data_IF_893082673472
#
_entry.id   IF_893082673472
#
_cell.length_a   1.000
_cell.length_b   1.000
_cell.length_c   1.000
_cell.angle_alpha   90.00
_cell.angle_beta   90.00
_cell.angle_gamma   90.00
#
_symmetry.space_group_name_H-M   'P 1'
#
loop_
_entity.id
_entity.type
_entity.pdbx_description
1 polymer ?
#
# COMPACT_ATOMS: atom_id res chain seq x y z
N UNK A 1 -9.41 -10.65 33.05
CA UNK A 1 -8.78 -11.14 31.48
C UNK A 1 -9.87 -10.52 30.36
N UNK A 2 -9.77 -9.74 29.84
CA UNK A 2 -10.81 -9.57 28.51
C UNK A 2 -10.61 -10.70 27.79
N UNK A 3 -11.61 -11.06 27.42
CA UNK A 3 -11.56 -12.58 26.29
C UNK A 3 -11.76 -11.36 25.15
N UNK A 4 -10.31 -11.19 24.52
CA UNK A 4 -9.69 -10.86 22.81
C UNK A 4 -9.63 -12.13 22.25
N UNK A 5 -10.41 -12.04 21.14
CA UNK A 5 -10.14 -12.99 20.44
C UNK A 5 -8.90 -13.00 19.34
N UNK A 6 -7.78 -13.51 19.77
CA UNK A 6 -6.66 -13.58 19.31
C UNK A 6 -6.59 -14.85 17.77
N UNK A 7 -6.33 -13.72 16.73
CA UNK A 7 -6.05 -14.26 15.03
C UNK A 7 -4.88 -14.41 14.99
N UNK A 8 -3.95 -15.50 14.13
CA UNK A 8 -3.01 -15.90 13.38
C UNK A 8 -3.17 -15.31 11.99
N UNK A 9 -2.61 -14.01 12.31
CA UNK A 9 -2.58 -13.07 11.02
C UNK A 9 -1.55 -13.22 9.71
N UNK A 10 -0.63 -13.97 10.40
CA UNK A 10 1.04 -14.38 9.69
C UNK A 10 0.31 -15.84 9.41
N UNK A 11 0.33 -16.16 7.82
CA UNK A 11 0.49 -17.36 6.87
C UNK A 11 1.84 -18.09 7.80
N UNK A 12 1.67 -19.07 7.86
CA UNK A 12 2.81 -19.97 7.68
C UNK A 12 3.91 -20.06 6.71
N UNK A 13 5.00 -20.36 6.66
CA UNK A 13 6.41 -20.06 5.29
C UNK A 13 5.79 -21.22 4.86
N UNK A 14 5.89 -21.12 3.25
CA UNK A 14 5.81 -21.58 2.38
C UNK A 14 4.18 -21.67 1.85
N UNK A 15 3.25 -21.06 2.40
CA UNK A 15 2.09 -20.83 1.91
C UNK A 15 2.10 -19.97 0.60
N UNK A 16 1.64 -20.45 -0.35
CA UNK A 16 1.30 -19.59 -1.93
C UNK A 16 0.54 -18.28 -1.63
N UNK A 17 1.35 -17.21 -1.82
CA UNK A 17 0.57 -15.77 -2.25
C UNK A 17 -0.13 -15.96 -3.85
N UNK A 18 -1.34 -15.69 -3.72
CA UNK A 18 -1.89 -15.33 -4.48
C UNK A 18 -2.44 -13.84 -4.92
N UNK A 19 -2.05 -12.85 -5.86
CA UNK A 19 -2.42 -11.66 -6.16
C UNK A 19 -3.88 -11.84 -6.64
N UNK A 20 -4.75 -10.25 -6.11
CA UNK A 20 -6.12 -10.05 -6.55
C UNK A 20 -6.24 -11.12 -8.13
N UNK A 21 -5.98 -10.27 -9.15
CA UNK A 21 -5.51 -10.50 -10.45
C UNK A 21 -4.71 -11.87 -11.17
N UNK A 22 -4.39 -12.84 -9.60
CA UNK A 22 -3.85 -14.14 -10.61
C UNK A 22 -4.48 -14.96 -11.12
N UNK A 23 -5.74 -15.19 -10.92
CA UNK A 23 -7.26 -16.05 -11.86
C UNK A 23 -7.01 -15.54 -13.11
N UNK A 24 -7.01 -14.21 -13.01
CA UNK A 24 -7.68 -13.36 -13.89
C UNK A 24 -6.44 -13.65 -15.48
N UNK A 25 -5.08 -13.45 -15.31
CA UNK A 25 -4.11 -13.71 -16.19
C UNK A 25 -3.73 -12.85 -16.69
N UNK A 26 -3.89 -11.56 -15.93
CA UNK A 26 -4.05 -10.02 -16.80
C UNK A 26 -3.04 -9.71 -17.59
N UNK A 27 -1.70 -10.27 -17.33
CA UNK A 27 -0.52 -9.97 -18.34
C UNK A 27 -0.63 -10.57 -19.20
N UNK A 28 -1.53 -11.87 -19.78
CA UNK A 28 -2.05 -12.53 -20.62
C UNK A 28 -3.27 -11.32 -21.83
N UNK A 29 -4.12 -11.31 -20.69
CA UNK A 29 -5.08 -10.28 -21.26
C UNK A 29 -4.48 -8.81 -21.87
N UNK A 30 -3.42 -7.66 -21.17
CA UNK A 30 -3.24 -6.72 -21.75
C UNK A 30 -2.19 -7.25 -23.13
N UNK A 31 -1.26 -8.32 -23.21
CA UNK A 31 -0.77 -8.49 -24.49
C UNK A 31 -1.48 -8.98 -25.76
N UNK A 32 -2.79 -8.75 -25.56
CA UNK A 32 -3.55 -9.67 -26.54
C UNK A 32 -3.81 -8.19 -27.45
N UNK A 33 -3.66 -6.70 -27.04
CA UNK A 33 -3.68 -5.26 -27.68
C UNK A 33 -2.69 -5.25 -28.58
N UNK A 34 -3.05 -4.38 -29.86
CA UNK A 34 -2.09 -4.00 -30.97
C UNK A 34 -0.79 -3.38 -30.17
N UNK A 35 0.49 -3.81 -30.92
CA UNK A 35 1.57 -3.40 -30.44
C UNK A 35 2.13 -1.93 -30.34
N UNK A 36 1.12 -1.36 -30.94
CA UNK A 36 1.32 0.67 -31.03
C UNK A 36 0.37 1.16 -30.40
N UNK A 37 -0.86 -0.03 -29.58
CA UNK A 37 -1.68 0.95 -28.45
C UNK A 37 -1.02 2.11 -27.57
N UNK A 38 -0.10 2.20 -27.71
CA UNK A 38 0.67 3.54 -26.92
C UNK A 38 0.63 3.18 -25.25
N UNK A 39 -0.27 2.00 -24.76
CA UNK A 39 -0.88 2.32 -23.01
C UNK A 39 -0.24 0.68 -22.85
N UNK A 40 0.30 0.30 -21.60
CA UNK A 40 0.67 0.01 -20.74
C UNK A 40 -0.15 -0.80 -19.56
N UNK A 41 -0.62 -1.71 -19.33
CA UNK A 41 -1.80 -2.41 -18.29
C UNK A 41 -0.45 -3.09 -16.96
N UNK A 42 -0.83 -3.27 -16.25
CA UNK A 42 -0.09 -3.76 -15.33
C UNK A 42 -0.70 -4.10 -13.77
N UNK A 43 -0.84 -5.35 -13.17
CA UNK A 43 -0.87 -4.87 -11.39
C UNK A 43 0.08 -5.09 -11.05
N UNK A 44 0.60 -4.17 -9.70
CA UNK A 44 1.42 -3.70 -8.96
C UNK A 44 1.00 -4.90 -7.85
N UNK A 45 1.55 -6.30 -8.07
CA UNK A 45 1.23 -7.46 -7.51
C UNK A 45 1.94 -7.79 -6.27
N UNK A 46 1.33 -7.83 -4.58
CA UNK A 46 1.75 -7.88 -3.28
C UNK A 46 2.26 -7.29 -2.85
N UNK A 47 2.13 -5.67 -3.12
CA UNK A 47 2.76 -4.73 -2.15
C UNK A 47 1.83 -4.99 -0.81
N UNK A 48 2.83 -4.51 0.14
CA UNK A 48 2.67 -3.94 1.35
C UNK A 48 1.47 -3.16 1.82
N UNK A 49 0.37 -2.54 2.41
CA UNK A 49 -0.64 -1.55 2.23
C UNK A 49 -1.00 -1.32 3.75
N UNK A 50 0.00 -0.53 4.66
CA UNK A 50 -1.05 -0.16 6.22
C UNK A 50 -1.62 1.42 6.05
N UNK A 51 -2.79 1.58 6.37
CA UNK A 51 -3.49 2.54 6.82
C UNK A 51 -3.04 3.21 7.97
N UNK A 52 -2.45 4.32 7.78
CA UNK A 52 -1.88 5.28 9.02
C UNK A 52 -3.07 6.20 9.59
N UNK A 53 -3.72 6.54 10.76
CA UNK A 53 -4.08 7.28 11.49
C UNK A 53 -3.69 8.13 12.44
N UNK A 54 -4.13 9.85 12.62
CA UNK A 54 -3.68 9.99 13.35
C UNK A 54 -3.98 11.65 12.53
N UNK A 55 -4.13 12.69 14.01
CA UNK A 55 -4.30 14.10 13.68
C UNK A 55 -3.14 14.59 13.35
N UNK A 56 -3.08 15.06 12.16
CA UNK A 56 -2.06 15.96 11.18
C UNK A 56 -1.52 17.00 12.13
N UNK A 57 -2.45 17.66 12.74
CA UNK A 57 -2.01 19.08 13.17
C UNK A 57 -1.03 18.60 14.63
N UNK A 58 -1.33 17.18 15.18
CA UNK A 58 -0.26 17.31 16.37
C UNK A 58 0.99 16.79 16.23
N UNK A 59 1.79 17.87 16.24
CA UNK A 59 3.45 17.93 15.30
C UNK A 59 4.13 16.78 16.12
N UNK A 60 4.02 15.78 17.19
CA UNK A 60 4.71 14.92 17.81
C UNK A 60 4.26 13.86 17.13
N UNK A 61 2.89 13.19 16.78
CA UNK A 61 2.35 13.00 15.72
C UNK A 61 3.06 12.73 14.15
N UNK A 62 3.48 13.59 13.51
CA UNK A 62 4.07 14.17 12.50
C UNK A 62 5.23 14.53 12.42
N UNK A 63 6.20 13.76 13.56
CA UNK A 63 7.29 14.19 14.12
C UNK A 63 7.48 12.43 14.20
N UNK A 64 6.70 11.94 14.85
CA UNK A 64 7.14 10.34 14.83
C UNK A 64 6.93 9.71 13.81
N UNK A 65 6.19 10.08 12.88
CA UNK A 65 5.98 9.56 11.67
C UNK A 65 7.02 9.67 10.61
N UNK A 66 7.59 11.19 10.72
CA UNK A 66 8.99 10.91 10.14
C UNK A 66 10.24 10.62 10.37
N UNK A 67 10.03 10.76 11.72
CA UNK A 67 11.01 9.46 12.75
C UNK A 67 11.53 7.93 11.91
N UNK A 68 10.10 7.36 11.91
CA UNK A 68 9.96 6.03 11.65
C UNK A 68 9.88 6.01 10.19
N UNK A 69 8.94 6.29 9.26
CA UNK A 69 9.26 6.33 7.62
C UNK A 69 10.05 7.44 7.02
N UNK A 70 10.56 7.92 7.58
CA UNK A 70 11.53 9.21 6.89
C UNK A 70 10.81 9.99 5.80
N UNK A 71 9.71 10.27 5.66
CA UNK A 71 8.51 10.18 4.89
C UNK A 71 7.35 11.79 5.87
N UNK A 72 7.30 13.09 4.85
CA UNK A 72 6.44 13.86 5.73
C UNK A 72 5.13 13.73 5.36
N UNK A 73 4.39 13.46 6.01
CA UNK A 73 2.30 13.33 5.81
C UNK A 73 2.08 14.44 4.74
N UNK A 74 1.63 13.69 3.75
CA UNK A 74 0.84 14.69 2.68
C UNK A 74 -0.37 15.27 2.81
N UNK A 75 -0.32 16.41 2.11
CA UNK A 75 -1.64 16.79 2.16
C UNK A 75 -2.65 17.09 1.45
N UNK A 76 -3.44 17.64 1.72
CA UNK A 76 -4.48 16.95 0.95
C UNK A 76 -4.65 16.66 -0.86
N UNK A 77 -4.87 15.28 -0.95
CA UNK A 77 -4.96 14.79 -2.56
C UNK A 77 -3.46 15.01 -2.77
N UNK A 78 -2.56 14.91 -2.44
CA UNK A 78 -0.87 14.56 -2.73
C UNK A 78 -0.64 13.16 -2.27
N UNK A 79 0.59 12.94 -2.61
CA UNK A 79 1.74 11.98 -2.83
C UNK A 79 2.68 12.18 -2.26
N UNK A 80 3.00 11.63 -1.23
CA UNK A 80 4.88 12.07 -0.55
C UNK A 80 5.48 10.76 -1.48
N UNK A 81 6.38 10.89 -1.87
CA UNK A 81 7.26 9.98 -3.15
C UNK A 81 6.92 9.50 -4.35
N UNK A 82 7.57 9.57 -5.04
CA UNK A 82 7.13 8.61 -5.92
C UNK A 82 8.35 7.05 -5.87
N UNK A 83 7.58 5.59 -5.92
CA UNK A 83 7.83 4.76 -5.91
C UNK A 83 7.82 4.14 -4.04
N UNK A 84 8.38 2.94 -3.90
CA UNK A 84 8.13 2.76 -2.82
C UNK A 84 9.30 3.08 -1.56
N UNK A 85 9.14 3.56 -0.40
CA UNK A 85 7.71 3.32 0.31
C UNK A 85 7.17 5.04 0.11
N UNK A 86 5.62 4.95 -0.47
CA UNK A 86 4.74 5.98 -1.12
C UNK A 86 3.95 6.22 -0.07
N UNK A 87 3.79 7.34 0.16
CA UNK A 87 2.74 7.59 0.86
C UNK A 87 1.29 8.54 0.50
N UNK A 88 -0.15 7.90 0.47
CA UNK A 88 -1.02 8.42 -0.44
C UNK A 88 -1.98 9.43 0.70
N UNK A 89 -2.56 10.53 0.73
CA UNK A 89 -3.65 10.95 1.48
C UNK A 89 -4.68 9.90 1.38
N UNK A 90 -5.55 10.32 1.85
CA UNK A 90 -6.76 9.36 2.27
C UNK A 90 -7.99 10.20 2.41
N UNK A 91 -7.23 10.68 3.83
CA UNK A 91 -9.08 12.07 4.55
C UNK A 91 -7.30 12.59 5.13
N UNK A 92 -8.55 14.17 6.06
CA UNK A 92 -7.94 14.64 6.93
C UNK A 92 -6.68 14.06 7.96
N UNK A 93 -7.38 12.97 8.42
CA UNK A 93 -6.50 12.04 9.78
C UNK A 93 -6.28 10.22 9.11
N UNK A 94 -5.74 10.49 8.01
CA UNK A 94 -6.22 9.10 7.35
C UNK A 94 -5.07 8.97 6.09
N UNK A 95 -4.48 8.16 5.85
CA UNK A 95 -2.83 7.74 4.96
C UNK A 95 -2.54 6.72 4.64
N UNK A 96 -2.67 6.36 3.11
CA UNK A 96 -2.07 4.80 2.96
C UNK A 96 -0.31 4.94 2.59
N UNK A 97 0.04 3.92 3.48
CA UNK A 97 1.69 3.80 3.51
C UNK A 97 1.32 2.31 2.05
N UNK A 98 2.14 2.56 1.41
CA UNK A 98 2.41 1.58 0.10
C UNK A 98 4.21 1.27 0.35
N UNK A 99 4.42 -0.29 0.43
CA UNK A 99 5.64 -0.46 0.40
C UNK A 99 5.87 -1.66 0.23
N UNK A 100 7.49 -2.15 -0.53
CA UNK A 100 7.05 -3.59 -1.60
C UNK A 100 6.87 -4.71 -0.27
N UNK A 101 6.44 -5.82 -1.05
CA UNK A 101 5.86 -7.26 -0.50
C UNK A 101 6.88 -7.26 0.34
N UNK A 102 6.50 -8.04 1.85
CA UNK A 102 7.29 -8.73 2.76
C UNK A 102 7.31 -10.25 2.38
#
# INVERSE_FOLDING_TARGET
MSKANVYQQRPEPGVHAESPLHHAELHKLAGKTAAKAGIVLREKKLLGHLVLRGDAADPAFAAAVHQALGRVLPVGLTLGASGAPSMLWLAPAAWLLLVPGG
#
